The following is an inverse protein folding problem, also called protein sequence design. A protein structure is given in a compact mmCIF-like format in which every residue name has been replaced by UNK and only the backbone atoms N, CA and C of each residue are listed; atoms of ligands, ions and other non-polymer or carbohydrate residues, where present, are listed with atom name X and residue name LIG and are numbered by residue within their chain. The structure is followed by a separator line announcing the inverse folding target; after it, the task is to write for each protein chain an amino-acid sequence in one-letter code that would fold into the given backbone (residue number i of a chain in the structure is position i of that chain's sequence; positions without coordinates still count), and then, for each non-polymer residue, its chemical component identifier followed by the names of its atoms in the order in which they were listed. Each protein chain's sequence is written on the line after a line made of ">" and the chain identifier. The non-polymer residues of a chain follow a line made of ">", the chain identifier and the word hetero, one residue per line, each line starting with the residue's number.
data_IF_744437466649
#
_entry.id   IF_744437466649
#
_cell.length_a   1.000
_cell.length_b   1.000
_cell.length_c   1.000
_cell.angle_alpha   90.00
_cell.angle_beta   90.00
_cell.angle_gamma   90.00
#
_symmetry.space_group_name_H-M   'P 1'
#
loop_
_entity.id
_entity.type
_entity.pdbx_description
1 polymer ?
#
# COMPACT_ATOMS: atom_id res chain seq x y z
N UNK A 1 10.31 -10.00 -8.13
CA UNK A 1 9.30 -8.51 -7.09
C UNK A 1 9.87 -8.17 -5.76
N UNK A 2 11.03 -7.55 -5.48
CA UNK A 2 11.66 -7.42 -4.65
C UNK A 2 11.27 -6.24 -3.63
N UNK A 3 10.92 -4.80 -4.90
CA UNK A 3 10.05 -4.11 -4.27
C UNK A 3 9.01 -4.13 -3.34
N UNK A 4 8.08 -4.31 -4.12
CA UNK A 4 7.11 -4.97 -3.37
C UNK A 4 7.02 -5.93 -2.05
N UNK A 5 7.95 -6.92 -2.39
CA UNK A 5 8.37 -7.78 -0.99
C UNK A 5 9.03 -6.88 -0.02
N UNK A 6 9.73 -5.94 -0.11
CA UNK A 6 10.40 -5.33 0.70
C UNK A 6 9.15 -4.39 1.29
N UNK A 7 8.29 -3.55 0.77
CA UNK A 7 7.24 -2.52 1.01
C UNK A 7 6.02 -3.31 2.01
N UNK A 8 6.31 -4.55 1.53
CA UNK A 8 4.82 -5.00 2.68
C UNK A 8 5.54 -5.56 3.77
N UNK A 9 7.02 -5.87 3.30
CA UNK A 9 7.46 -6.63 4.95
C UNK A 9 7.39 -5.31 5.55
N UNK A 10 7.68 -4.19 5.19
CA UNK A 10 8.22 -2.94 6.27
C UNK A 10 6.68 -2.10 6.28
N UNK A 11 5.80 -1.99 5.64
CA UNK A 11 4.52 -1.89 5.91
C UNK A 11 3.17 -2.17 6.11
N UNK A 12 3.37 -3.26 6.19
CA UNK A 12 2.02 -4.66 6.55
C UNK A 12 1.16 -3.84 7.19
N UNK A 13 1.23 -3.50 8.18
CA UNK A 13 0.47 -2.89 9.40
C UNK A 13 -0.25 -2.28 8.92
N UNK A 14 0.37 -1.13 8.19
CA UNK A 14 -0.31 0.61 7.56
C UNK A 14 -1.56 -0.24 6.26
N UNK A 15 -0.81 -1.54 5.52
CA UNK A 15 -2.14 -1.74 4.83
C UNK A 15 -3.07 -2.54 5.71
N UNK A 16 -3.03 -3.04 6.64
CA UNK A 16 -4.01 -3.95 7.20
C UNK A 16 -4.67 -2.66 7.53
N UNK A 17 -4.29 -1.91 8.61
CA UNK A 17 -5.13 -1.19 8.90
C UNK A 17 -5.93 -0.28 7.83
N UNK A 18 -5.37 0.27 7.09
CA UNK A 18 -6.26 0.81 5.91
C UNK A 18 -7.68 0.04 5.48
N UNK A 19 -7.37 -1.27 5.03
CA UNK A 19 -7.98 -2.28 4.45
C UNK A 19 -9.52 -2.69 5.33
N UNK A 20 -9.07 -2.20 6.76
CA UNK A 20 -9.62 -2.75 8.23
C UNK A 20 -10.73 -1.46 8.00
N UNK A 21 -10.02 -0.05 7.69
CA UNK A 21 -10.67 1.30 7.73
C UNK A 21 -11.60 0.95 6.80
N UNK A 22 -11.00 0.96 5.48
CA UNK A 22 -12.24 0.67 4.79
C UNK A 22 -13.29 -0.16 4.29
N UNK A 23 -12.79 -1.30 5.38
CA UNK A 23 -14.02 -2.26 5.32
C UNK A 23 -14.82 -1.52 6.49
N UNK A 24 -15.01 -0.92 7.25
CA UNK A 24 -15.84 -0.24 7.92
C UNK A 24 -16.50 0.53 7.40
N UNK A 25 -15.84 1.56 6.56
CA UNK A 25 -16.36 2.36 5.52
C UNK A 25 -17.65 1.91 4.94
N UNK A 26 -17.08 0.68 4.11
CA UNK A 26 -17.79 -0.06 3.03
C UNK A 26 -19.25 -0.47 3.91
N UNK A 27 -18.90 -1.10 5.42
CA UNK A 27 -20.43 -1.41 6.11
C UNK A 27 -21.35 -0.93 6.68
N UNK A 28 -20.21 0.42 7.40
CA UNK A 28 -21.27 1.45 8.22
C UNK A 28 -21.36 2.70 7.66
N UNK A 29 -21.36 2.81 6.31
CA UNK A 29 -21.07 4.01 5.37
C UNK A 29 -22.26 3.93 4.31
N UNK A 30 -21.36 3.24 2.99
CA UNK A 30 -21.96 3.22 1.67
C UNK A 30 -21.19 2.16 1.21
N UNK A 31 -21.58 1.51 0.10
CA UNK A 31 -20.71 0.58 -0.61
C UNK A 31 -20.13 1.94 -1.85
N UNK A 32 -20.28 2.89 -1.45
CA UNK A 32 -19.85 4.14 -2.37
C UNK A 32 -18.23 4.21 -2.57
N UNK A 33 -17.51 3.37 -0.83
CA UNK A 33 -16.25 3.69 0.04
C UNK A 33 -15.74 2.26 -0.93
N UNK A 34 -16.47 1.14 -2.06
CA UNK A 34 -15.41 0.50 -2.71
C UNK A 34 -14.52 0.83 -3.59
N UNK A 35 -14.71 2.20 -3.91
CA UNK A 35 -13.67 3.08 -5.08
C UNK A 35 -12.33 3.19 -4.26
N UNK A 36 -12.69 2.85 -2.86
CA UNK A 36 -10.76 3.51 -2.23
C UNK A 36 -10.21 1.97 -2.75
N UNK A 37 -10.63 1.08 -2.80
CA UNK A 37 -10.01 -0.64 -3.32
C UNK A 37 -9.24 -0.18 -4.89
N UNK A 38 -9.60 0.16 -5.58
CA UNK A 38 -8.35 0.06 -6.72
C UNK A 38 -7.49 1.72 -6.38
N UNK A 39 -7.95 2.57 -5.40
CA UNK A 39 -6.81 3.53 -5.17
C UNK A 39 -6.28 3.49 -4.65
N UNK A 40 -6.29 2.19 -3.33
CA UNK A 40 -5.12 1.21 -2.55
C UNK A 40 -4.02 1.12 -2.81
N UNK A 41 -4.83 -0.14 -4.15
CA UNK A 41 -3.90 -0.81 -4.89
C UNK A 41 -2.76 -0.05 -5.54
N UNK A 42 -3.39 1.35 -6.23
CA UNK A 42 -2.67 2.52 -7.00
C UNK A 42 -1.49 3.01 -6.25
N UNK A 43 -1.99 3.02 -4.95
CA UNK A 43 -1.04 4.04 -4.28
C UNK A 43 -0.37 3.13 -3.46
N UNK A 44 -0.27 1.48 -3.69
CA UNK A 44 0.67 0.80 -3.15
C UNK A 44 1.97 0.35 -3.83
N UNK A 45 1.35 0.33 -5.16
CA UNK A 45 2.36 -0.12 -5.93
C UNK A 45 2.79 1.46 -6.72
N UNK A 46 2.27 2.35 -6.78
CA UNK A 46 3.43 3.80 -6.67
C UNK A 46 4.47 3.84 -5.83
N UNK A 47 3.80 3.70 -4.08
CA UNK A 47 4.90 3.71 -3.22
C UNK A 47 5.71 2.70 -2.91
N UNK A 48 5.68 1.49 -3.46
CA UNK A 48 6.78 0.27 -4.07
C UNK A 48 7.44 0.71 -5.15
N UNK A 49 7.54 1.38 -5.73
CA UNK A 49 8.10 2.14 -7.01
C UNK A 49 8.93 3.44 -6.50
N UNK A 50 8.71 4.12 -6.09
CA UNK A 50 9.01 5.45 -5.78
C UNK A 50 10.17 5.20 -4.73
N UNK A 51 10.03 4.06 -3.35
CA UNK A 51 10.21 3.83 -2.21
C UNK A 51 11.89 3.16 -2.53
N UNK A 52 11.38 1.87 -3.23
CA UNK A 52 12.08 0.84 -3.42
C UNK A 52 12.96 1.05 -5.03
N UNK A 53 14.23 0.65 -5.04
CA UNK A 53 14.92 0.09 -6.22
C UNK A 53 14.94 -1.06 -6.64
N UNK A 54 15.06 -1.76 -8.16
CA UNK A 54 14.96 -3.07 -8.47
C UNK A 54 15.38 -4.21 -7.51
N UNK A 55 16.32 -3.99 -6.85
CA UNK A 55 16.93 -4.74 -5.63
C UNK A 55 15.79 -4.79 -3.87
N UNK A 56 15.01 -4.12 -4.57
CA UNK A 56 14.28 -4.04 -2.78
C UNK A 56 15.02 -3.46 -1.87
N UNK A 57 15.98 -2.27 -1.74
CA UNK A 57 16.48 -1.42 -1.03
C UNK A 57 16.08 0.23 -1.25
N UNK A 58 16.26 0.61 -0.54
CA UNK A 58 15.48 2.12 0.11
C UNK A 58 16.66 2.72 -0.79
N UNK A 59 15.58 3.91 -2.02
CA UNK A 59 16.14 4.26 -2.79
C UNK A 59 17.69 5.65 -2.02
N UNK A 60 16.59 5.70 -0.97
CA UNK A 60 17.36 7.12 -0.36
C UNK A 60 18.98 6.48 0.29
N UNK A 61 19.11 5.69 0.29
CA UNK A 61 20.70 4.86 0.63
C UNK A 61 21.82 4.81 -0.12
N UNK A 62 20.94 5.36 -1.44
CA UNK A 62 22.61 4.52 -2.59
C UNK A 62 22.46 6.46 -3.08
N UNK A 63 23.72 6.79 -2.47
CA UNK A 63 24.28 8.09 -3.32
C UNK A 63 24.74 8.06 -4.36
#
# INVERSE_FOLDING_TARGET
>A
MNQIRSLTRDTWWLWAAVAVLTALQIHYISWFFLVNVPILLIVFVYFAFIRYDSNGNLRAQNP
#
